data_IF_245130071768
#
_entry.id   IF_245130071768
#
_cell.length_a   1.000
_cell.length_b   1.000
_cell.length_c   1.000
_cell.angle_alpha   90.00
_cell.angle_beta   90.00
_cell.angle_gamma   90.00
#
_symmetry.space_group_name_H-M   'P 1'
#
loop_
_entity.id
_entity.type
_entity.pdbx_description
1 polymer ?
#
# COMPACT_ATOMS: atom_id res chain seq x y z
N UNK A 1 -28.12 -29.61 -43.76
CA UNK A 1 -28.10 -28.74 -43.05
C UNK A 1 -26.96 -29.36 -41.54
N UNK A 2 -25.69 -29.32 -41.43
CA UNK A 2 -25.43 -30.21 -40.54
C UNK A 2 -25.09 -29.35 -38.95
N UNK A 3 -25.38 -29.93 -37.78
CA UNK A 3 -25.20 -29.64 -36.62
C UNK A 3 -23.58 -30.12 -36.10
N UNK A 4 -22.68 -29.16 -35.37
CA UNK A 4 -21.63 -29.79 -34.64
C UNK A 4 -21.66 -29.85 -33.44
N UNK A 5 -21.50 -30.96 -33.25
CA UNK A 5 -21.49 -31.80 -31.76
C UNK A 5 -20.05 -31.86 -31.55
N UNK A 6 -19.73 -30.75 -30.69
CA UNK A 6 -18.65 -30.92 -29.31
C UNK A 6 -17.43 -30.89 -29.26
N UNK A 7 -16.03 -30.23 -29.10
CA UNK A 7 -14.49 -30.98 -29.37
C UNK A 7 -14.16 -31.89 -28.05
N UNK A 8 -13.73 -32.72 -28.59
CA UNK A 8 -12.82 -33.19 -28.16
C UNK A 8 -11.80 -33.96 -28.61
N UNK A 9 -10.30 -33.52 -28.20
CA UNK A 9 -8.93 -34.02 -28.45
C UNK A 9 -8.41 -34.65 -26.75
N UNK A 10 -8.40 -36.06 -27.21
CA UNK A 10 -8.15 -37.18 -26.60
C UNK A 10 -6.72 -36.69 -26.49
N UNK A 11 -5.97 -36.61 -25.46
CA UNK A 11 -4.50 -37.84 -24.94
C UNK A 11 -3.01 -37.20 -25.47
N UNK A 12 -2.59 -36.34 -24.63
CA UNK A 12 -1.39 -35.79 -24.66
C UNK A 12 -0.39 -37.17 -24.16
N UNK A 13 -0.37 -38.07 -25.04
CA UNK A 13 0.34 -39.08 -24.75
C UNK A 13 1.92 -38.54 -24.61
N UNK A 14 2.58 -38.80 -22.99
CA UNK A 14 4.12 -39.49 -23.06
C UNK A 14 4.69 -39.24 -24.00
N UNK A 15 5.73 -38.69 -23.78
CA UNK A 15 7.38 -39.35 -24.85
C UNK A 15 8.57 -38.45 -23.95
N UNK A 16 8.78 -39.35 -23.48
CA UNK A 16 10.22 -39.92 -22.49
C UNK A 16 11.25 -39.82 -23.57
N UNK A 17 12.37 -38.66 -23.31
CA UNK A 17 13.54 -38.97 -23.74
C UNK A 17 14.57 -39.21 -22.70
N UNK A 18 15.55 -39.93 -22.50
CA UNK A 18 16.41 -39.43 -21.47
C UNK A 18 17.68 -39.48 -21.32
N UNK A 19 18.29 -38.84 -20.42
CA UNK A 19 19.71 -38.59 -19.95
C UNK A 19 20.27 -37.57 -19.00
N UNK A 20 20.54 -37.75 -18.06
CA UNK A 20 22.23 -37.70 -17.33
C UNK A 20 21.97 -38.16 -15.54
N UNK A 21 22.78 -38.87 -14.97
CA UNK A 21 22.32 -39.45 -13.71
C UNK A 21 23.04 -37.79 -13.25
N UNK A 22 23.30 -36.72 -12.42
CA UNK A 22 23.45 -35.86 -12.02
C UNK A 22 23.64 -36.89 -10.08
N UNK A 23 24.55 -37.49 -9.34
CA UNK A 23 24.12 -37.61 -8.05
C UNK A 23 23.88 -36.39 -7.26
N UNK A 24 23.03 -37.36 -6.47
CA UNK A 24 22.83 -36.17 -5.33
C UNK A 24 23.75 -35.74 -4.24
N UNK A 25 23.43 -34.54 -3.80
CA UNK A 25 24.00 -34.32 -2.77
C UNK A 25 22.52 -32.97 -1.65
N UNK A 26 22.38 -33.75 -0.80
CA UNK A 26 20.91 -32.32 0.01
C UNK A 26 21.82 -31.40 0.79
N UNK A 27 21.41 -30.17 0.24
CA UNK A 27 21.36 -29.72 1.70
C UNK A 27 20.63 -28.28 1.18
N UNK A 28 19.44 -28.40 1.74
CA UNK A 28 18.27 -27.86 2.78
C UNK A 28 17.92 -26.14 2.59
N UNK A 29 16.89 -26.29 1.90
CA UNK A 29 16.17 -24.79 2.72
C UNK A 29 16.80 -23.62 3.37
N UNK A 30 17.11 -22.61 2.37
CA UNK A 30 17.39 -21.22 3.01
C UNK A 30 16.71 -19.82 1.80
N UNK A 31 15.05 -20.61 1.89
CA UNK A 31 14.22 -19.40 1.59
C UNK A 31 14.32 -18.63 2.86
N UNK A 32 15.25 -17.34 2.87
CA UNK A 32 15.31 -16.55 4.00
C UNK A 32 14.83 -15.04 2.97
N UNK A 33 13.06 -14.95 3.52
CA UNK A 33 12.07 -14.39 2.81
C UNK A 33 12.97 -12.82 3.24
N UNK A 34 13.61 -12.24 2.17
CA UNK A 34 13.80 -11.11 2.07
C UNK A 34 13.03 -10.27 2.85
N UNK A 35 13.16 -9.88 4.16
CA UNK A 35 12.03 -9.00 5.18
C UNK A 35 12.49 -7.54 4.31
N UNK A 36 11.37 -7.11 3.93
CA UNK A 36 11.38 -5.61 3.30
C UNK A 36 11.83 -4.90 4.53
N UNK A 37 12.72 -3.92 4.69
CA UNK A 37 11.84 -3.07 5.68
C UNK A 37 11.58 -1.79 5.50
N UNK A 38 10.56 -1.79 5.68
CA UNK A 38 9.45 -0.72 5.58
C UNK A 38 9.82 0.18 6.73
N UNK A 39 10.50 0.90 6.68
CA UNK A 39 10.57 2.45 7.39
C UNK A 39 11.94 3.10 7.02
N UNK A 40 12.19 3.84 5.85
CA UNK A 40 13.31 4.70 6.25
C UNK A 40 13.04 6.17 5.62
N UNK A 41 11.77 6.89 6.11
CA UNK A 41 11.76 8.45 5.73
C UNK A 41 11.88 9.42 6.42
N UNK A 42 13.42 9.26 7.31
CA UNK A 42 13.60 10.30 8.05
C UNK A 42 15.21 10.04 8.17
N UNK A 43 16.15 8.68 7.21
CA UNK A 43 17.73 8.64 7.47
C UNK A 43 17.76 9.97 5.80
N UNK A 44 18.87 10.60 5.99
CA UNK A 44 19.81 11.05 4.87
C UNK A 44 19.97 9.42 4.10
N UNK A 45 19.79 9.79 2.55
CA UNK A 45 20.07 8.28 2.03
C UNK A 45 21.53 8.66 1.86
N UNK A 46 22.55 7.82 2.55
CA UNK A 46 24.01 7.33 2.29
C UNK A 46 24.32 7.28 0.86
N UNK A 47 25.10 8.28 -0.01
CA UNK A 47 25.59 8.04 -1.30
C UNK A 47 27.20 7.35 -1.01
N UNK A 48 26.90 6.10 -1.86
CA UNK A 48 28.33 5.28 -2.22
C UNK A 48 29.13 6.78 -2.71
N UNK A 49 30.32 5.90 -2.31
CA UNK A 49 31.75 6.51 -3.67
C UNK A 49 31.40 7.04 -4.56
N UNK A 50 31.30 5.80 -5.42
CA UNK A 50 30.46 6.11 -6.79
C UNK A 50 29.16 7.10 -7.28
N UNK A 51 28.49 6.73 -6.64
CA UNK A 51 27.21 7.89 -6.81
C UNK A 51 27.59 9.29 -6.58
N UNK A 52 28.79 9.46 -5.57
CA UNK A 52 28.89 10.69 -5.13
C UNK A 52 29.68 11.66 -6.12
N UNK A 53 30.97 10.57 -7.46
CA UNK A 53 31.75 10.73 -8.29
C UNK A 53 30.80 11.06 -8.96
N UNK A 54 29.79 10.21 -9.45
CA UNK A 54 28.90 10.29 -10.75
C UNK A 54 27.88 11.75 -10.88
N UNK A 55 27.91 12.00 -9.90
CA UNK A 55 26.90 13.37 -9.49
C UNK A 55 28.21 14.26 -9.62
N UNK A 56 28.75 14.91 -9.06
CA UNK A 56 29.89 15.51 -9.33
C UNK A 56 30.66 15.93 -10.61
N UNK A 57 31.11 14.13 -12.09
CA UNK A 57 31.02 14.62 -12.54
C UNK A 57 30.44 15.15 -13.77
N UNK A 58 28.75 15.01 -13.47
CA UNK A 58 27.60 15.80 -14.75
C UNK A 58 27.04 16.43 -14.13
N UNK A 59 27.17 16.70 -12.75
CA UNK A 59 26.25 18.12 -12.39
C UNK A 59 27.09 19.35 -12.21
N UNK A 60 28.73 18.97 -11.42
CA UNK A 60 29.13 20.13 -11.06
C UNK A 60 30.40 20.55 -12.62
N UNK A 61 30.68 19.92 -12.87
CA UNK A 61 32.11 19.32 -14.04
C UNK A 61 31.85 19.44 -15.29
N UNK A 62 29.99 19.37 -15.43
CA UNK A 62 29.27 18.83 -16.60
C UNK A 62 30.04 17.77 -18.00
N UNK A 63 30.50 16.99 -18.15
CA UNK A 63 31.68 16.34 -18.59
C UNK A 63 30.33 15.60 -19.50
N UNK A 64 30.99 15.30 -20.55
CA UNK A 64 29.93 14.15 -21.94
C UNK A 64 30.55 12.50 -21.17
N UNK A 65 29.03 11.95 -21.30
CA UNK A 65 29.38 10.70 -20.90
C UNK A 65 30.58 9.44 -21.01
N UNK A 66 31.30 9.75 -22.18
CA UNK A 66 32.21 9.08 -22.65
C UNK A 66 33.29 9.56 -21.68
N UNK A 67 33.21 10.86 -20.56
CA UNK A 67 34.79 10.86 -20.14
C UNK A 67 34.22 10.59 -18.80
N UNK A 68 33.25 10.62 -18.14
CA UNK A 68 32.49 10.18 -17.59
C UNK A 68 33.11 8.49 -17.35
N UNK A 69 32.73 7.59 -18.34
CA UNK A 69 32.86 6.53 -18.51
C UNK A 69 34.96 6.15 -18.00
N UNK A 70 35.15 6.97 -18.74
CA UNK A 70 36.94 6.87 -18.55
C UNK A 70 37.59 7.23 -17.14
N UNK A 71 36.82 8.39 -16.69
CA UNK A 71 36.84 8.52 -15.17
C UNK A 71 36.70 7.29 -14.42
N UNK A 72 35.40 6.67 -14.44
CA UNK A 72 34.84 5.68 -13.72
C UNK A 72 36.16 4.61 -13.96
N UNK A 73 36.49 4.03 -15.14
CA UNK A 73 37.88 3.19 -15.22
C UNK A 73 39.11 3.87 -14.51
N UNK A 74 39.64 4.89 -14.59
CA UNK A 74 40.73 5.35 -14.05
C UNK A 74 40.25 5.42 -12.55
N UNK A 75 39.65 6.23 -11.80
CA UNK A 75 39.29 6.01 -10.63
C UNK A 75 38.94 5.16 -9.69
N UNK A 76 38.39 4.23 -10.29
CA UNK A 76 37.75 3.41 -9.61
C UNK A 76 38.30 2.15 -10.21
N UNK A 77 39.03 1.78 -11.36
CA UNK A 77 38.91 0.38 -11.65
C UNK A 77 37.55 0.25 -12.44
N UNK A 78 37.00 0.59 -12.72
CA UNK A 78 35.58 -0.08 -13.01
C UNK A 78 34.80 0.53 -14.62
N UNK A 79 34.47 -0.31 -15.46
CA UNK A 79 33.89 -0.32 -16.83
C UNK A 79 32.63 -0.25 -16.65
N UNK A 80 32.25 1.06 -17.36
CA UNK A 80 30.51 0.75 -16.94
C UNK A 80 30.39 1.21 -18.80
N UNK A 81 29.19 1.02 -19.12
CA UNK A 81 28.71 1.34 -20.19
C UNK A 81 27.85 2.00 -20.34
N UNK A 82 27.98 3.64 -21.48
CA UNK A 82 27.40 4.90 -20.96
C UNK A 82 26.33 5.11 -20.55
N UNK A 83 24.98 3.53 -21.15
CA UNK A 83 23.76 4.02 -21.06
C UNK A 83 23.45 3.00 -18.96
N UNK A 84 24.42 2.06 -18.98
CA UNK A 84 24.39 1.91 -17.21
C UNK A 84 24.85 2.91 -16.40
N UNK A 85 25.40 3.78 -16.50
CA UNK A 85 25.88 5.03 -16.12
C UNK A 85 24.83 6.43 -16.10
N UNK A 86 24.00 6.36 -17.57
CA UNK A 86 22.94 7.31 -17.25
C UNK A 86 21.39 6.76 -16.47
N UNK A 87 21.62 5.41 -16.12
CA UNK A 87 20.12 5.01 -15.43
C UNK A 87 21.00 4.72 -14.07
N UNK A 88 22.07 4.95 -14.21
CA UNK A 88 22.26 4.73 -12.66
C UNK A 88 22.38 6.41 -11.96
N UNK A 89 22.54 7.15 -12.69
CA UNK A 89 22.19 8.43 -12.45
C UNK A 89 20.52 9.07 -12.23
N UNK A 90 19.62 8.83 -13.30
CA UNK A 90 18.39 8.58 -13.41
C UNK A 90 17.41 8.09 -11.94
N UNK A 91 18.08 7.15 -11.35
CA UNK A 91 17.69 6.47 -10.21
C UNK A 91 18.30 6.94 -8.67
N UNK A 92 19.13 7.74 -9.44
CA UNK A 92 20.19 7.64 -8.23
C UNK A 92 19.34 9.51 -8.04
N UNK A 93 18.85 10.30 -8.93
CA UNK A 93 18.19 11.81 -8.52
C UNK A 93 17.07 11.28 -7.78
N UNK A 94 16.31 10.36 -8.51
CA UNK A 94 15.18 9.59 -8.16
C UNK A 94 14.84 9.60 -6.70
N UNK A 95 16.12 8.06 -6.21
CA UNK A 95 16.25 8.13 -4.69
C UNK A 95 16.38 9.40 -3.84
N UNK A 96 17.49 10.54 -4.59
CA UNK A 96 17.89 11.80 -3.36
C UNK A 96 16.43 12.59 -3.49
N UNK A 97 15.46 12.48 -4.29
CA UNK A 97 14.44 13.22 -3.86
C UNK A 97 13.66 13.40 -3.03
N UNK A 98 13.91 14.95 -2.34
CA UNK A 98 13.51 14.94 -1.33
C UNK A 98 11.55 16.01 -1.06
N UNK A 99 11.11 15.64 -0.50
CA UNK A 99 9.86 16.18 -0.31
C UNK A 99 9.98 17.74 0.08
N UNK A 100 9.76 18.30 -0.06
CA UNK A 100 9.90 20.21 0.40
C UNK A 100 8.90 20.51 0.89
N UNK A 101 9.18 21.71 1.72
CA UNK A 101 7.91 21.56 2.80
C UNK A 101 6.46 22.49 2.00
N UNK A 102 6.71 22.76 0.90
CA UNK A 102 5.97 23.31 -0.05
C UNK A 102 5.07 22.01 -0.65
N UNK A 103 6.08 21.03 -0.74
CA UNK A 103 5.21 19.96 -1.41
C UNK A 103 4.14 19.08 -0.56
N UNK A 104 4.65 19.26 0.91
CA UNK A 104 4.12 18.95 1.85
C UNK A 104 2.57 19.17 2.18
N UNK A 105 3.16 20.74 2.01
CA UNK A 105 1.45 21.80 2.52
C UNK A 105 0.79 21.18 1.56
N UNK A 106 1.26 21.89 0.09
CA UNK A 106 0.34 21.44 -0.83
C UNK A 106 -0.17 19.79 -0.85
N UNK A 107 0.37 18.92 -0.81
CA UNK A 107 -0.02 17.42 -0.32
C UNK A 107 -1.60 17.27 1.01
N UNK A 108 -0.99 18.19 2.03
CA UNK A 108 -1.75 18.18 2.86
C UNK A 108 -3.46 19.02 2.13
N UNK A 109 -2.98 20.05 1.44
CA UNK A 109 -4.63 20.71 1.44
C UNK A 109 -5.45 20.04 0.40
N UNK A 110 -4.60 19.35 -0.81
CA UNK A 110 -5.10 18.80 -2.10
C UNK A 110 -6.01 17.40 -0.85
N UNK A 111 -5.32 17.02 -0.26
CA UNK A 111 -6.31 16.04 0.74
C UNK A 111 -7.22 16.27 1.41
N UNK A 112 -6.92 17.39 2.11
CA UNK A 112 -8.20 17.71 2.84
C UNK A 112 -9.13 18.25 1.80
N UNK A 113 -9.12 19.14 0.51
CA UNK A 113 -10.54 19.33 -0.21
C UNK A 113 -10.81 18.07 -0.76
N UNK A 114 -9.87 16.74 -1.00
CA UNK A 114 -10.92 15.82 -1.03
C UNK A 114 -11.28 15.11 -0.40
N UNK A 115 -10.91 15.05 1.29
CA UNK A 115 -12.21 14.63 1.78
C UNK A 115 -13.23 14.87 2.27
N UNK A 116 -13.42 16.72 1.97
CA UNK A 116 -14.36 17.76 2.27
C UNK A 116 -15.19 17.08 0.98
N UNK A 117 -14.55 17.09 -0.54
CA UNK A 117 -15.36 17.19 -1.73
C UNK A 117 -15.17 15.90 -2.78
N UNK A 118 -14.86 14.46 -1.79
CA UNK A 118 -14.83 13.56 -2.32
C UNK A 118 -16.23 12.74 -2.79
N UNK A 119 -17.75 13.13 -2.53
CA UNK A 119 -18.54 12.84 -2.91
C UNK A 119 -19.25 13.99 -4.12
N UNK A 120 -18.67 14.71 -4.08
CA UNK A 120 -19.46 15.85 -4.99
C UNK A 120 -18.45 15.47 -6.03
N UNK A 121 -17.17 15.04 -6.00
CA UNK A 121 -16.46 14.63 -7.30
C UNK A 121 -17.23 13.55 -8.04
N UNK A 122 -17.37 12.15 -7.11
CA UNK A 122 -17.59 10.92 -7.51
C UNK A 122 -19.18 11.58 -7.99
N UNK A 123 -20.10 12.31 -7.56
CA UNK A 123 -21.33 12.44 -8.13
C UNK A 123 -21.51 12.99 -10.00
N UNK A 124 -20.18 14.03 -9.76
CA UNK A 124 -19.89 14.50 -11.38
C UNK A 124 -19.76 13.40 -12.29
N UNK A 125 -19.34 11.99 -11.53
CA UNK A 125 -18.46 10.86 -12.47
C UNK A 125 -19.44 9.74 -12.51
N UNK A 126 -20.44 10.02 -11.57
CA UNK A 126 -21.46 8.70 -12.06
C UNK A 126 -22.09 8.24 -13.34
N UNK A 127 -22.06 9.66 -14.45
CA UNK A 127 -22.52 9.42 -15.50
C UNK A 127 -21.76 8.96 -16.62
N UNK A 128 -20.55 9.58 -16.53
CA UNK A 128 -19.35 9.16 -17.12
C UNK A 128 -19.18 7.32 -17.14
N UNK A 129 -19.60 6.74 -15.92
CA UNK A 129 -19.57 4.93 -15.64
C UNK A 129 -20.63 4.71 -15.79
N UNK A 130 -21.53 4.89 -16.35
CA UNK A 130 -22.77 4.54 -16.81
C UNK A 130 -24.13 4.54 -16.25
N UNK A 131 -24.07 5.26 -15.21
CA UNK A 131 -25.48 5.89 -13.92
C UNK A 131 -26.44 6.42 -14.81
N UNK A 132 -27.70 5.69 -15.55
CA UNK A 132 -28.69 5.97 -15.69
C UNK A 132 -29.32 7.55 -16.27
N UNK A 133 -28.66 8.39 -14.99
CA UNK A 133 -29.31 9.74 -14.38
C UNK A 133 -28.18 9.77 -12.91
N UNK A 134 -28.44 11.34 -13.04
CA UNK A 134 -27.70 12.17 -12.09
C UNK A 134 -28.02 12.27 -10.63
N UNK A 135 -26.74 11.53 -10.00
CA UNK A 135 -27.08 11.75 -8.78
C UNK A 135 -26.13 12.56 -7.92
N UNK A 136 -26.92 12.77 -6.56
CA UNK A 136 -25.97 14.19 -5.94
C UNK A 136 -25.29 13.75 -4.89
N UNK A 137 -24.15 14.45 -4.64
CA UNK A 137 -23.06 14.15 -3.31
C UNK A 137 -23.71 13.01 -2.36
N UNK A 138 -24.83 13.89 -1.98
CA UNK A 138 -25.72 13.25 -0.37
C UNK A 138 -25.67 11.75 -1.36
N UNK A 139 -26.45 11.70 -1.92
CA UNK A 139 -27.24 9.87 -2.22
C UNK A 139 -26.62 9.09 -2.67
N UNK A 140 -24.85 9.75 -3.63
CA UNK A 140 -23.24 8.56 -3.32
C UNK A 140 -23.03 8.71 -1.87
N UNK A 141 -23.33 9.33 -1.31
CA UNK A 141 -22.41 9.25 0.34
C UNK A 141 -23.25 7.82 1.32
N UNK A 142 -24.63 8.25 1.04
CA UNK A 142 -25.30 7.09 1.48
C UNK A 142 -24.85 6.45 1.31
N UNK A 143 -25.48 6.27 -0.53
CA UNK A 143 -25.17 4.68 -0.82
C UNK A 143 -24.00 3.95 -0.86
N UNK A 144 -22.77 4.85 -0.69
CA UNK A 144 -21.46 4.49 -0.71
C UNK A 144 -21.12 3.98 1.06
N UNK A 145 -21.73 4.30 2.05
CA UNK A 145 -21.55 4.06 3.42
C UNK A 145 -22.41 2.59 3.67
N UNK A 146 -23.33 2.49 2.60
CA UNK A 146 -24.13 1.13 2.65
C UNK A 146 -23.56 -0.22 2.01
N UNK A 147 -22.40 0.25 1.03
CA UNK A 147 -21.65 -1.15 0.65
C UNK A 147 -20.24 -1.04 1.03
N UNK A 148 -19.84 0.19 1.44
CA UNK A 148 -18.56 -0.12 1.96
C UNK A 148 -18.68 0.66 3.57
N UNK A 149 -18.92 0.09 4.33
CA UNK A 149 -18.97 0.93 5.80
C UNK A 149 -17.46 1.09 6.92
N UNK A 150 -16.93 0.81 5.55
CA UNK A 150 -15.69 1.27 6.43
C UNK A 150 -15.00 -0.02 6.96
N UNK A 151 -13.26 0.21 7.37
CA UNK A 151 -12.87 -0.81 8.59
C UNK A 151 -13.32 -0.90 9.56
N UNK A 152 -14.53 -1.86 9.66
CA UNK A 152 -14.88 -1.74 11.28
C UNK A 152 -13.58 -2.48 11.96
N UNK A 153 -13.36 -1.39 12.77
CA UNK A 153 -12.66 -1.77 14.12
C UNK A 153 -13.32 -2.75 14.46
N UNK A 154 -13.02 -4.05 14.72
CA UNK A 154 -13.43 -5.57 15.60
C UNK A 154 -13.81 -4.70 17.23
N UNK A 155 -14.65 -4.17 17.66
CA UNK A 155 -15.52 -3.93 18.60
C UNK A 155 -16.94 -3.81 18.62
N UNK A 156 -17.47 -4.59 18.72
CA UNK A 156 -19.10 -4.24 19.56
C UNK A 156 -20.05 -5.62 18.71
N UNK A 157 -19.46 -7.02 18.89
CA UNK A 157 -20.49 -7.79 19.57
C UNK A 157 -21.61 -6.94 20.39
N UNK A 158 -22.76 -6.62 20.07
CA UNK A 158 -24.36 -6.41 20.39
C UNK A 158 -25.00 -5.38 19.91
N UNK A 159 -25.72 -6.42 19.35
CA UNK A 159 -27.11 -6.49 18.85
C UNK A 159 -28.03 -7.74 18.91
N UNK A 160 -28.59 -7.92 20.21
CA UNK A 160 -29.26 -9.45 19.89
C UNK A 160 -30.73 -8.57 19.84
N UNK A 161 -31.35 -8.42 18.67
CA UNK A 161 -32.72 -7.95 18.65
C UNK A 161 -33.87 -9.48 19.01
N UNK A 162 -33.76 -8.90 20.79
CA UNK A 162 -35.07 -10.31 21.63
C UNK A 162 -35.99 -8.74 22.07
N UNK A 163 -37.57 -9.04 21.16
CA UNK A 163 -38.65 -8.13 22.29
C UNK A 163 -39.04 -9.16 23.11
N UNK A 164 -38.85 -8.91 24.17
CA UNK A 164 -39.37 -9.34 25.61
C UNK A 164 -40.28 -8.48 26.16
N UNK A 165 -41.66 -9.00 26.41
CA UNK A 165 -42.64 -8.26 26.78
C UNK A 165 -42.80 -8.07 28.79
N UNK A 166 -43.26 -7.51 29.24
CA UNK A 166 -43.68 -6.89 30.86
C UNK A 166 -42.67 -6.86 31.48
N UNK A 167 -42.59 -6.14 32.44
CA UNK A 167 -42.90 -6.05 33.96
C UNK A 167 -44.00 -5.32 34.76
N UNK A 168 -45.29 -6.52 35.38
CA UNK A 168 -45.86 -5.80 36.14
C UNK A 168 -45.96 -6.77 37.34
N UNK A 169 -45.50 -6.38 38.72
CA UNK A 169 -45.98 -6.51 39.37
C UNK A 169 -45.07 -5.68 40.55
N UNK A 170 -44.98 -4.92 41.42
CA UNK A 170 -45.42 -4.21 42.92
C UNK A 170 -44.29 -5.23 43.74
N UNK A 171 -43.55 -4.54 44.40
CA UNK A 171 -43.32 -3.83 46.08
C UNK A 171 -43.29 -5.36 47.31
N UNK A 172 -42.37 -5.11 48.45
CA UNK A 172 -42.81 -4.21 49.23
C UNK A 172 -41.98 -3.34 49.34
N UNK A 173 -42.28 -2.69 50.41
CA UNK A 173 -41.71 -1.17 51.12
C UNK A 173 -41.36 -1.50 53.18
N UNK A 174 -40.79 -0.60 53.71
CA UNK A 174 -39.97 -0.70 54.44
C UNK A 174 -38.46 -0.93 55.16
N UNK A 175 -37.71 -0.05 55.61
CA UNK A 175 -37.64 1.71 55.85
C UNK A 175 -36.05 1.86 56.46
N UNK A 176 -36.01 3.47 56.53
CA UNK A 176 -34.81 3.93 57.54
C UNK A 176 -35.34 4.70 58.45
N UNK A 177 -34.56 5.06 59.73
CA UNK A 177 -33.31 5.37 59.62
C UNK A 177 -32.36 5.24 60.91
N UNK A 178 -31.07 4.89 60.73
CA UNK A 178 -30.33 5.07 62.04
C UNK A 178 -29.16 5.36 61.54
N UNK A 179 -28.53 6.58 62.04
CA UNK A 179 -27.03 7.57 61.95
C UNK A 179 -27.00 7.30 63.05
N UNK A 180 -25.65 7.33 63.57
CA UNK A 180 -24.95 8.16 64.76
C UNK A 180 -23.78 8.30 64.29
N UNK A 181 -23.69 9.25 64.04
CA UNK A 181 -22.27 10.31 64.54
C UNK A 181 -20.96 9.73 64.85
N UNK A 182 -19.90 10.22 64.22
CA UNK A 182 -18.88 10.30 64.52
C UNK A 182 -17.76 9.65 65.36
N UNK A 183 -16.58 8.87 65.00
CA UNK A 183 -14.89 8.87 65.35
C UNK A 183 -14.12 8.56 64.86
N UNK A 184 -12.98 9.60 64.42
CA UNK A 184 -11.87 8.72 63.69
C UNK A 184 -10.72 9.36 65.05
N UNK A 185 -10.06 8.23 65.59
CA UNK A 185 -8.59 8.17 64.76
C UNK A 185 -8.22 6.72 64.39
#
# INVERSE_FOLDING_TARGET
MYAPIAPHPIGSQRTSVPKRPREEDESSEHSKRRKRSDSNTTMPIELGEEDRLLIQLKDEESMPWKDIAARFQSDLGKTYQIPALQMRLKRLRERMRVWTDTDVRALRMAHEYWVQSKFDIISQKMLEYGAAEKWTARQCARKWAEIDPGPTPYTSYDHHSTPSYAPYTMSPVEGPPFMPYLHMP
#
